data_IF_143106814448
#
_entry.id   IF_143106814448
#
_cell.length_a   1.000
_cell.length_b   1.000
_cell.length_c   1.000
_cell.angle_alpha   90.00
_cell.angle_beta   90.00
_cell.angle_gamma   90.00
#
_symmetry.space_group_name_H-M   'P 1'
#
loop_
_entity.id
_entity.type
_entity.pdbx_description
1 polymer ?
#
# COMPACT_ATOMS: atom_id res chain seq x y z
N UNK A 1 5.57 8.94 -6.75
CA UNK A 1 5.96 7.72 -5.75
C UNK A 1 4.79 8.33 -4.17
N UNK A 2 4.06 7.80 -4.24
CA UNK A 2 2.30 8.50 -3.03
C UNK A 2 3.05 7.96 -1.65
N UNK A 3 2.85 9.15 -1.06
CA UNK A 3 3.17 8.46 0.70
C UNK A 3 2.93 7.02 1.54
N UNK A 4 1.67 6.63 0.79
CA UNK A 4 1.74 5.40 1.11
C UNK A 4 2.27 4.00 0.19
N UNK A 5 3.35 4.49 -0.62
CA UNK A 5 3.82 3.18 -1.36
C UNK A 5 4.73 2.19 -0.87
N UNK A 6 4.06 1.12 0.50
CA UNK A 6 4.77 0.26 1.16
C UNK A 6 5.12 -1.00 0.54
N UNK A 7 5.06 -0.79 -0.87
CA UNK A 7 5.39 -1.85 -2.03
C UNK A 7 6.34 -1.41 -2.49
N UNK A 8 7.36 -0.07 -2.02
CA UNK A 8 8.33 0.17 -2.96
C UNK A 8 9.49 -1.04 -3.10
N UNK A 9 9.50 -1.56 -1.86
CA UNK A 9 10.44 -2.63 -1.87
C UNK A 9 10.29 -3.79 -2.54
N UNK A 10 8.77 -4.40 -2.80
CA UNK A 10 8.74 -5.33 -3.89
C UNK A 10 8.03 -5.01 -5.11
N UNK A 11 7.88 -4.16 -5.15
CA UNK A 11 7.57 -3.64 -6.84
C UNK A 11 9.21 -3.14 -7.95
N UNK A 12 9.85 -3.61 -7.71
CA UNK A 12 11.43 -2.74 -8.25
C UNK A 12 11.14 -3.00 -9.45
N UNK A 13 10.62 -3.61 -10.54
CA UNK A 13 10.58 -4.06 -11.63
C UNK A 13 8.91 -4.62 -11.92
N UNK A 14 8.67 -4.37 -13.20
CA UNK A 14 7.68 -5.29 -13.96
C UNK A 14 8.60 -5.55 -14.97
N UNK A 15 8.36 -6.85 -15.54
CA UNK A 15 9.06 -7.25 -17.36
C UNK A 15 6.93 -6.74 -17.94
N UNK A 16 7.54 -6.01 -18.51
CA UNK A 16 6.36 -5.29 -19.81
C UNK A 16 6.83 -6.32 -21.11
N UNK A 17 6.09 -6.66 -22.13
CA UNK A 17 5.85 -7.52 -22.84
C UNK A 17 5.18 -6.80 -24.30
N UNK A 18 6.10 -5.97 -25.11
CA UNK A 18 5.51 -5.78 -25.92
C UNK A 18 6.13 -5.80 -27.31
N UNK A 19 5.11 -5.96 -28.41
CA UNK A 19 5.22 -6.56 -29.71
C UNK A 19 5.61 -5.05 -30.24
N UNK A 20 7.26 -4.91 -30.49
CA UNK A 20 7.67 -3.84 -31.62
C UNK A 20 6.56 -4.83 -33.12
N UNK A 21 5.81 -3.32 -33.48
CA UNK A 21 5.76 -3.04 -35.00
C UNK A 21 7.25 -2.63 -36.24
N UNK A 22 7.39 -4.25 -36.31
CA UNK A 22 8.79 -4.48 -37.17
C UNK A 22 9.69 -5.64 -37.16
N UNK A 23 9.06 -5.98 -36.21
CA UNK A 23 9.73 -7.32 -36.32
C UNK A 23 8.81 -8.40 -36.51
N UNK A 24 9.15 -9.61 -37.02
CA UNK A 24 8.33 -11.21 -37.62
C UNK A 24 7.60 -11.39 -36.12
N UNK A 25 5.84 -11.50 -36.39
CA UNK A 25 5.50 -12.29 -35.80
C UNK A 25 5.68 -13.33 -35.06
N UNK A 26 6.07 -13.61 -33.63
CA UNK A 26 6.19 -14.60 -33.03
C UNK A 26 7.27 -14.47 -32.09
N UNK A 27 8.29 -13.14 -31.92
CA UNK A 27 8.60 -12.83 -30.76
C UNK A 27 8.66 -12.28 -29.63
N UNK A 28 8.41 -12.95 -28.34
CA UNK A 28 8.30 -11.97 -27.34
C UNK A 28 9.47 -11.15 -26.70
N UNK A 29 9.40 -9.69 -27.19
CA UNK A 29 10.71 -9.04 -26.49
C UNK A 29 10.38 -8.63 -25.13
N UNK A 30 11.34 -8.95 -24.05
CA UNK A 30 11.10 -8.96 -22.75
C UNK A 30 12.01 -8.01 -22.93
N UNK A 31 11.01 -6.38 -21.96
CA UNK A 31 11.30 -5.35 -21.45
C UNK A 31 11.14 -5.62 -20.13
N UNK A 32 12.75 -5.48 -19.34
CA UNK A 32 13.09 -4.94 -17.99
C UNK A 32 12.81 -3.73 -17.91
N UNK A 33 11.36 -3.18 -17.48
CA UNK A 33 11.30 -1.42 -17.41
C UNK A 33 11.22 -1.55 -15.69
N UNK A 34 12.39 -0.74 -15.22
CA UNK A 34 12.68 0.02 -13.56
C UNK A 34 11.79 0.89 -13.56
N UNK A 35 11.68 1.33 -11.95
CA UNK A 35 11.00 2.35 -11.63
C UNK A 35 11.43 3.21 -11.66
N UNK A 36 12.61 4.16 -12.47
CA UNK A 36 13.50 4.57 -12.51
C UNK A 36 13.09 5.12 -14.31
N UNK A 37 12.72 4.38 -14.74
CA UNK A 37 12.69 4.65 -16.13
C UNK A 37 11.13 5.31 -16.12
N UNK A 38 10.24 4.66 -15.31
CA UNK A 38 8.53 5.19 -15.01
C UNK A 38 8.74 7.00 -14.62
N UNK A 39 10.10 7.04 -13.18
CA UNK A 39 10.13 8.28 -13.06
C UNK A 39 10.54 9.58 -14.05
N UNK A 40 11.36 8.83 -15.23
CA UNK A 40 11.48 9.66 -16.43
C UNK A 40 10.57 10.21 -17.12
N UNK A 41 9.11 9.38 -17.02
CA UNK A 41 8.10 9.59 -18.16
C UNK A 41 7.06 10.39 -16.97
N UNK A 42 7.29 10.17 -15.77
CA UNK A 42 6.54 10.96 -14.70
C UNK A 42 6.40 12.35 -14.76
N UNK A 43 5.25 12.74 -15.39
CA UNK A 43 4.92 14.47 -15.81
C UNK A 43 4.59 14.97 -14.12
N UNK A 44 4.89 16.37 -13.43
CA UNK A 44 4.22 16.72 -12.91
C UNK A 44 3.00 16.33 -12.56
N UNK A 45 2.68 15.69 -11.81
CA UNK A 45 1.13 15.57 -10.39
C UNK A 45 1.59 16.31 -9.47
N UNK A 46 0.15 16.95 -8.73
CA UNK A 46 -0.43 17.62 -7.82
C UNK A 46 -1.24 16.59 -7.25
N UNK A 47 -1.41 17.28 -5.67
CA UNK A 47 -1.71 16.21 -4.94
C UNK A 47 -2.86 16.71 -3.69
N UNK A 48 -3.59 16.44 -3.47
CA UNK A 48 -3.95 16.18 -1.67
C UNK A 48 -3.59 14.93 -0.69
N UNK A 49 -3.09 15.44 0.19
CA UNK A 49 -2.85 14.41 0.84
C UNK A 49 -3.18 15.18 2.32
N UNK A 50 -4.38 14.07 2.87
CA UNK A 50 -5.12 14.56 4.49
C UNK A 50 -4.56 13.42 5.65
N UNK A 51 -4.70 13.71 6.50
CA UNK A 51 -4.96 12.19 7.61
C UNK A 51 -5.50 13.03 9.07
N UNK A 52 -5.90 12.32 9.46
CA UNK A 52 -7.10 12.21 10.36
C UNK A 52 -6.42 11.06 11.99
N UNK A 53 -6.32 11.80 13.12
CA UNK A 53 -6.00 11.09 13.94
C UNK A 53 -7.04 11.42 14.71
N UNK A 54 -7.95 10.15 15.67
CA UNK A 54 -8.39 10.02 16.53
C UNK A 54 -7.83 9.41 17.82
N UNK A 55 -7.44 9.81 18.95
CA UNK A 55 -7.13 8.88 20.08
C UNK A 55 -8.61 8.67 20.87
N UNK A 56 -8.44 7.22 20.83
CA UNK A 56 -9.26 6.87 21.37
C UNK A 56 -9.21 6.69 23.11
N UNK A 57 -9.47 7.26 23.85
CA UNK A 57 -8.99 7.01 25.21
C UNK A 57 -7.67 7.01 25.32
N UNK A 58 -7.41 6.20 26.57
CA UNK A 58 -5.98 5.72 26.78
C UNK A 58 -5.92 3.75 26.03
N UNK A 59 -6.37 3.75 25.25
CA UNK A 59 -6.49 2.10 24.68
C UNK A 59 -5.99 2.02 23.67
N UNK A 60 -5.85 3.62 22.89
CA UNK A 60 -5.07 3.40 21.54
C UNK A 60 -5.43 4.70 20.47
N UNK A 61 -5.25 4.62 19.51
CA UNK A 61 -5.43 5.20 18.37
C UNK A 61 -6.57 4.62 16.77
N UNK A 62 -6.91 5.92 16.59
CA UNK A 62 -7.28 5.32 14.77
C UNK A 62 -6.71 6.52 14.08
N UNK A 63 -6.03 6.18 12.59
CA UNK A 63 -5.27 6.83 11.70
C UNK A 63 -6.17 6.64 10.76
N UNK A 64 -6.85 7.53 9.83
CA UNK A 64 -7.67 7.90 8.61
C UNK A 64 -6.41 8.97 7.66
N UNK A 65 -6.37 8.07 6.13
CA UNK A 65 -5.03 8.94 5.66
C UNK A 65 -5.98 8.91 3.92
N UNK A 66 -5.95 10.29 3.56
CA UNK A 66 -6.43 9.84 2.16
C UNK A 66 -5.49 10.79 1.26
N UNK A 67 -4.86 10.78 0.31
CA UNK A 67 -4.73 10.98 -1.13
C UNK A 67 -4.82 11.01 -2.12
N UNK A 68 -5.16 11.86 -3.04
CA UNK A 68 -5.87 12.11 -4.25
C UNK A 68 -4.91 12.75 -5.45
N UNK A 69 -4.13 12.20 -6.17
CA UNK A 69 -2.66 12.62 -6.75
C UNK A 69 -3.89 13.20 -8.24
N UNK A 70 -3.57 14.45 -8.81
CA UNK A 70 -4.12 14.85 -10.22
C UNK A 70 -2.95 15.39 -11.03
N UNK A 71 -3.50 15.05 -12.19
CA UNK A 71 -2.02 15.74 -13.23
C UNK A 71 -2.96 15.36 -14.87
N UNK A 72 -2.11 15.93 -15.95
CA UNK A 72 -2.84 15.43 -17.30
C UNK A 72 -2.73 14.08 -17.89
N UNK A 73 -1.72 13.40 -17.07
CA UNK A 73 -1.84 12.28 -17.38
C UNK A 73 -1.56 11.47 -16.34
N UNK A 74 -2.49 11.48 -15.30
CA UNK A 74 -2.52 10.93 -13.83
C UNK A 74 -3.90 9.92 -13.98
N UNK A 75 -3.96 8.64 -14.42
CA UNK A 75 -5.43 8.03 -14.37
C UNK A 75 -5.48 7.46 -13.04
N UNK A 76 -4.52 6.90 -12.47
CA UNK A 76 -4.16 6.46 -11.13
C UNK A 76 -3.16 6.88 -9.71
N UNK A 77 -3.51 7.50 -9.03
CA UNK A 77 -3.27 8.21 -7.84
C UNK A 77 -4.33 8.47 -6.35
N UNK A 78 -5.49 7.66 -6.48
CA UNK A 78 -6.17 8.09 -5.39
C UNK A 78 -5.79 6.92 -3.81
N UNK A 79 -5.27 7.12 -3.00
CA UNK A 79 -5.09 6.19 -1.74
C UNK A 79 -5.80 6.43 -0.34
N UNK A 80 -6.55 5.20 -0.01
CA UNK A 80 -6.76 5.47 1.52
C UNK A 80 -6.39 4.44 2.31
N UNK A 81 -5.60 5.01 3.23
CA UNK A 81 -5.21 4.07 4.53
C UNK A 81 -6.13 4.19 5.44
N UNK A 82 -6.23 3.01 6.50
CA UNK A 82 -6.56 3.06 7.68
C UNK A 82 -5.81 1.91 8.45
N UNK A 83 -5.93 2.78 9.49
CA UNK A 83 -5.10 2.26 10.82
C UNK A 83 -5.56 1.95 12.03
N UNK A 84 -5.86 0.94 12.56
CA UNK A 84 -6.55 0.75 14.18
C UNK A 84 -4.94 0.43 15.03
N UNK A 85 -4.85 0.98 15.75
CA UNK A 85 -3.75 0.88 16.75
C UNK A 85 -4.75 0.53 18.25
N UNK A 86 -3.76 -0.41 18.86
CA UNK A 86 -4.40 -0.56 20.02
C UNK A 86 -2.97 -0.70 21.41
N UNK A 87 -2.97 0.08 22.77
CA UNK A 87 -1.87 -0.04 23.19
C UNK A 87 -2.62 -0.16 24.99
N UNK A 88 -3.01 -1.65 25.17
CA UNK A 88 -3.84 -1.65 26.15
C UNK A 88 -2.47 -1.88 27.42
N UNK A 89 -3.05 -0.77 28.08
CA UNK A 89 -2.55 -0.85 29.79
C UNK A 89 -2.22 -1.98 30.91
N UNK A 90 -3.95 -2.26 30.37
CA UNK A 90 -4.17 -3.33 30.88
C UNK A 90 -4.14 -4.89 30.77
N UNK A 91 -3.96 -5.17 29.96
CA UNK A 91 -3.11 -6.37 29.22
C UNK A 91 -1.90 -6.36 29.52
N UNK A 92 -1.42 -7.36 30.22
CA UNK A 92 -0.21 -8.09 30.88
C UNK A 92 0.71 -8.15 29.53
N UNK A 93 1.69 -7.37 29.47
CA UNK A 93 2.78 -7.86 28.56
C UNK A 93 2.19 -7.45 26.81
N UNK A 94 0.98 -6.84 26.70
CA UNK A 94 0.60 -6.62 25.41
C UNK A 94 0.90 -5.13 25.07
N UNK A 95 2.17 -4.71 24.68
CA UNK A 95 2.32 -3.37 24.24
C UNK A 95 1.71 -2.42 23.15
N UNK A 96 1.78 -3.67 21.80
CA UNK A 96 0.59 -2.93 20.60
C UNK A 96 0.42 -4.23 19.96
N UNK A 97 -1.21 -4.27 19.67
CA UNK A 97 -1.82 -4.75 18.65
C UNK A 97 -2.44 -3.56 17.27
N UNK A 98 -1.88 -3.50 16.60
CA UNK A 98 -2.46 -3.05 15.17
C UNK A 98 -2.91 -3.71 13.80
N UNK A 99 -3.95 -3.16 13.25
CA UNK A 99 -4.35 -3.48 11.96
C UNK A 99 -4.66 -2.71 11.21
N UNK A 100 -3.84 -2.82 10.20
CA UNK A 100 -3.75 -1.63 8.69
C UNK A 100 -4.83 -2.16 7.64
N UNK A 101 -5.45 -1.17 7.09
CA UNK A 101 -6.26 -1.67 5.52
C UNK A 101 -5.53 -0.50 4.61
N UNK A 102 -5.03 -0.74 3.59
CA UNK A 102 -4.96 0.38 2.74
C UNK A 102 -5.32 -0.65 0.84
N UNK A 103 -6.08 1.04 0.62
CA UNK A 103 -5.98 0.89 -0.87
C UNK A 103 -5.07 1.95 -1.74
N UNK A 104 -4.39 1.48 -2.45
CA UNK A 104 -3.21 2.21 -2.79
C UNK A 104 -3.19 2.24 -4.42
N UNK A 105 -2.82 3.71 -4.74
CA UNK A 105 -2.82 4.14 -6.17
C UNK A 105 -3.81 3.78 -7.13
N UNK A 106 -5.19 3.59 -6.82
CA UNK A 106 -6.51 3.61 -7.71
C UNK A 106 -7.25 4.58 -8.02
N UNK A 107 -7.43 4.17 -9.61
CA UNK A 107 -8.15 4.85 -10.19
C UNK A 107 -9.79 5.61 -9.31
N UNK A 108 -10.60 5.01 -8.82
CA UNK A 108 -11.27 5.55 -7.36
C UNK A 108 -11.13 3.88 -5.78
N UNK A 109 -11.70 4.83 -5.04
CA UNK A 109 -11.59 3.49 -4.13
C UNK A 109 -12.87 2.91 -3.88
N UNK A 110 -12.73 2.06 -3.84
CA UNK A 110 -13.92 0.89 -4.00
C UNK A 110 -14.33 0.56 -2.52
N UNK A 111 -15.40 1.01 -2.16
CA UNK A 111 -15.94 0.46 -0.74
C UNK A 111 -16.97 -0.39 -0.81
N UNK A 112 -17.21 -1.02 -2.16
CA UNK A 112 -18.06 -2.33 -2.64
C UNK A 112 -17.39 -3.51 -2.63
N UNK A 113 -16.17 -3.41 -2.49
CA UNK A 113 -15.37 -4.75 -3.03
C UNK A 113 -14.28 -4.46 -2.25
N UNK A 114 -14.02 -4.22 -0.38
CA UNK A 114 -12.86 -3.80 -0.17
C UNK A 114 -11.46 -4.97 -0.27
N UNK A 115 -11.80 -6.02 -0.61
CA UNK A 115 -11.31 -7.32 -1.39
C UNK A 115 -10.60 -6.89 -2.82
N UNK A 116 -9.87 -6.02 -3.26
CA UNK A 116 -9.27 -5.40 -4.45
C UNK A 116 -8.10 -6.03 -4.86
N UNK A 117 -6.89 -5.80 -5.73
CA UNK A 117 -6.18 -6.15 -6.34
C UNK A 117 -4.76 -4.62 -6.28
N UNK A 118 -5.75 -3.61 -5.65
CA UNK A 118 -5.47 -2.53 -5.25
C UNK A 118 -5.04 -2.97 -3.30
N UNK A 119 -5.80 -3.57 -2.72
CA UNK A 119 -5.95 -3.65 -1.62
C UNK A 119 -4.87 -4.72 -0.53
N UNK A 120 -4.58 -4.30 0.68
CA UNK A 120 -3.96 -4.39 1.41
C UNK A 120 -3.96 -4.84 2.84
N UNK A 121 -4.00 -5.86 3.70
CA UNK A 121 -4.32 -5.80 5.34
C UNK A 121 -3.00 -6.51 5.97
N UNK A 122 -2.73 -5.60 6.53
CA UNK A 122 -1.78 -5.77 7.37
C UNK A 122 -1.72 -6.00 9.42
N UNK A 123 -1.62 -7.05 9.89
CA UNK A 123 -1.42 -7.22 11.27
C UNK A 123 -0.44 -7.36 11.71
N UNK A 124 -0.12 -6.31 13.11
CA UNK A 124 0.85 -6.72 13.96
C UNK A 124 0.19 -6.50 15.35
N UNK A 125 1.27 -7.42 15.95
CA UNK A 125 1.37 -7.57 17.69
C UNK A 125 2.75 -7.87 18.15
N UNK A 126 2.71 -6.62 19.43
CA UNK A 126 3.94 -6.35 19.77
C UNK A 126 3.82 -6.61 21.63
N UNK A 127 4.71 -7.98 21.75
CA UNK A 127 4.32 -8.51 23.28
C UNK A 127 5.49 -9.10 23.57
N UNK A 128 5.77 -8.26 25.44
CA UNK A 128 7.38 -8.06 25.80
C UNK A 128 7.45 -9.25 26.59
N UNK A 129 8.39 -10.32 26.32
CA UNK A 129 9.09 -11.14 27.03
C UNK A 129 9.78 -10.73 27.96
N UNK A 130 10.13 -9.63 28.50
CA UNK A 130 11.19 -8.93 29.25
C UNK A 130 10.96 -7.74 29.67
N UNK A 131 11.84 -6.59 30.42
CA UNK A 131 12.25 -5.32 30.06
C UNK A 131 12.78 -4.99 28.57
N UNK A 132 13.78 -6.31 28.29
CA UNK A 132 14.44 -5.45 27.20
C UNK A 132 14.15 -6.95 25.49
N UNK A 133 12.93 -7.60 25.74
CA UNK A 133 12.67 -8.45 24.59
C UNK A 133 11.63 -8.57 24.48
N UNK A 134 11.25 -8.28 23.13
CA UNK A 134 9.81 -7.97 22.51
C UNK A 134 9.48 -8.78 21.22
N UNK A 135 8.73 -9.75 21.56
CA UNK A 135 8.37 -10.93 20.46
C UNK A 135 7.12 -10.04 19.94
N UNK A 136 7.33 -9.63 18.24
CA UNK A 136 6.73 -8.95 17.26
C UNK A 136 6.16 -10.26 16.28
N UNK A 137 5.15 -10.59 16.03
CA UNK A 137 3.61 -10.83 15.31
C UNK A 137 3.38 -10.25 14.13
N UNK A 138 4.10 -10.37 12.55
CA UNK A 138 3.48 -9.54 11.36
C UNK A 138 2.29 -10.45 10.55
N UNK A 139 1.21 -10.02 10.33
CA UNK A 139 0.36 -10.68 9.29
C UNK A 139 0.44 -9.73 8.00
N UNK A 140 0.91 -10.30 7.12
CA UNK A 140 0.30 -9.54 5.84
C UNK A 140 -0.43 -10.15 4.81
N UNK A 141 -1.55 -9.32 3.98
CA UNK A 141 -2.29 -10.17 3.30
C UNK A 141 -2.27 -8.74 2.05
N UNK A 142 -1.76 -9.20 0.70
CA UNK A 142 -1.86 -8.72 -0.50
C UNK A 142 -3.26 -9.49 -1.22
N UNK A 143 -3.60 -8.31 -1.50
CA UNK A 143 -4.74 -8.90 -2.82
C UNK A 143 -4.38 -8.55 -4.10
N UNK A 144 -4.31 -9.35 -4.95
CA UNK A 144 -3.62 -9.64 -6.30
C UNK A 144 -4.86 -9.96 -7.31
N UNK A 145 -5.12 -9.18 -8.42
CA UNK A 145 -6.11 -10.30 -8.99
C UNK A 145 -5.34 -11.15 -10.15
N UNK A 146 -5.55 -12.24 -9.99
CA UNK A 146 -5.00 -13.48 -10.32
C UNK A 146 -5.31 -13.54 -12.43
N UNK A 147 -6.82 -13.13 -12.81
CA UNK A 147 -7.63 -13.51 -13.70
C UNK A 147 -7.37 -12.24 -14.80
N UNK A 148 -7.16 -10.75 -14.21
CA UNK A 148 -6.26 -9.78 -15.14
C UNK A 148 -8.05 -9.25 -15.34
N UNK A 149 -9.12 -9.28 -14.84
CA UNK A 149 -10.83 -9.13 -15.04
C UNK A 149 -10.98 -7.69 -14.39
#
# INVERSE_FOLDING_TARGET
PGYFDRLYDEQRSFVSISELPGTSPGQPVYYLSTKEDLLRISKSSVGWFGHLRADVLDLGYVKLAYQDMYGKDVTTGKSLWVNLTANPHNIMNLKEASISYSQNNTRYINFLEPRNASASVLGRVVYSLGENADLVGRYSEIYNDVNGD
#
